data_IF_911257765453
#
_entry.id   IF_911257765453
#
_cell.length_a   1.000
_cell.length_b   1.000
_cell.length_c   1.000
_cell.angle_alpha   90.00
_cell.angle_beta   90.00
_cell.angle_gamma   90.00
#
_symmetry.space_group_name_H-M   'P 1'
#
loop_
_entity.id
_entity.type
_entity.pdbx_description
1 polymer ?
#
# COMPACT_ATOMS: atom_id res chain seq x y z
N UNK A 1 -26.17 74.65 26.19
CA UNK A 1 -25.04 74.02 25.57
C UNK A 1 -24.40 72.92 25.92
N UNK A 2 -25.01 71.51 26.23
CA UNK A 2 -24.42 70.73 26.52
C UNK A 2 -24.96 69.74 27.19
N UNK A 3 -25.91 68.70 25.99
CA UNK A 3 -26.85 68.33 26.08
C UNK A 3 -26.34 66.49 25.00
N UNK A 4 -25.32 66.79 24.30
CA UNK A 4 -24.75 65.60 23.74
C UNK A 4 -23.67 64.76 23.86
N UNK A 5 -23.73 64.39 25.35
CA UNK A 5 -22.64 63.41 26.19
C UNK A 5 -23.65 62.08 26.73
N UNK A 6 -25.57 62.30 26.66
CA UNK A 6 -26.19 61.52 27.26
C UNK A 6 -26.31 59.91 26.41
N UNK A 7 -25.90 59.83 24.90
CA UNK A 7 -26.55 58.49 24.45
C UNK A 7 -25.22 57.83 24.67
N UNK A 8 -24.47 57.87 24.65
CA UNK A 8 -23.17 57.17 24.88
C UNK A 8 -22.96 56.27 26.32
N UNK A 9 -23.48 56.35 27.20
CA UNK A 9 -23.54 55.54 28.32
C UNK A 9 -25.06 54.91 28.55
N UNK A 10 -25.67 54.85 27.17
CA UNK A 10 -26.81 53.33 27.63
C UNK A 10 -25.54 52.05 27.24
N UNK A 11 -26.53 51.61 28.88
CA UNK A 11 -25.89 50.11 29.18
C UNK A 11 -26.34 49.21 27.56
N UNK A 12 -27.30 49.57 27.26
CA UNK A 12 -27.60 48.39 25.67
C UNK A 12 -26.83 48.63 25.04
N UNK A 13 -26.20 49.88 24.35
CA UNK A 13 -25.52 50.46 23.18
C UNK A 13 -23.95 49.52 23.70
N UNK A 14 -23.36 50.28 25.19
CA UNK A 14 -22.06 49.74 25.73
C UNK A 14 -22.27 48.06 25.35
N UNK A 15 -23.08 47.31 25.78
CA UNK A 15 -23.11 45.79 25.95
C UNK A 15 -23.49 45.60 24.27
N UNK A 16 -23.96 45.77 23.22
CA UNK A 16 -23.90 45.60 22.14
C UNK A 16 -22.20 45.50 21.54
N UNK A 17 -21.52 46.91 21.72
CA UNK A 17 -20.15 47.33 21.45
C UNK A 17 -19.39 45.91 21.72
N UNK A 18 -19.62 46.32 23.57
CA UNK A 18 -18.67 44.45 23.89
C UNK A 18 -18.47 43.37 23.62
N UNK A 19 -20.30 43.04 23.22
CA UNK A 19 -21.02 42.05 22.79
C UNK A 19 -19.92 41.51 21.29
N UNK A 20 -20.13 42.79 20.45
CA UNK A 20 -19.50 42.99 19.06
C UNK A 20 -17.84 43.03 19.01
N UNK A 21 -17.39 43.34 20.09
CA UNK A 21 -15.98 43.56 20.23
C UNK A 21 -15.34 42.00 20.80
N UNK A 22 -15.82 41.38 21.60
CA UNK A 22 -15.69 40.38 22.16
C UNK A 22 -16.10 39.12 20.74
N UNK A 23 -17.07 39.14 19.99
CA UNK A 23 -17.53 38.22 18.83
C UNK A 23 -15.89 38.14 17.62
N UNK A 24 -15.83 39.31 17.69
CA UNK A 24 -14.34 40.02 16.07
C UNK A 24 -13.35 39.20 17.19
N UNK A 25 -13.01 39.33 18.33
CA UNK A 25 -11.71 38.99 18.82
C UNK A 25 -11.49 37.47 19.16
N UNK A 26 -13.12 36.49 19.67
CA UNK A 26 -13.32 35.50 19.17
C UNK A 26 -13.15 34.38 17.94
N UNK A 27 -13.48 35.17 16.97
CA UNK A 27 -13.38 34.69 15.24
C UNK A 27 -12.04 33.90 14.98
N UNK A 28 -10.69 34.57 15.12
CA UNK A 28 -9.63 34.44 14.74
C UNK A 28 -9.02 33.27 15.65
N UNK A 29 -9.15 33.40 17.15
CA UNK A 29 -8.72 32.68 17.90
C UNK A 29 -9.61 30.96 18.28
N UNK A 30 -11.44 31.04 17.38
CA UNK A 30 -11.62 29.77 17.32
C UNK A 30 -11.64 29.32 15.77
N UNK A 31 -10.82 29.88 14.86
CA UNK A 31 -10.34 29.71 13.21
C UNK A 31 -9.32 28.91 13.81
N UNK A 32 -8.20 29.40 14.55
CA UNK A 32 -7.02 28.84 15.11
C UNK A 32 -7.13 27.25 15.67
N UNK A 33 -7.74 27.33 16.20
CA UNK A 33 -8.20 26.34 17.13
C UNK A 33 -9.09 25.22 16.12
N UNK A 34 -9.74 25.32 15.30
CA UNK A 34 -10.47 24.39 14.52
C UNK A 34 -9.35 24.08 13.65
N UNK A 35 -8.59 25.02 12.77
CA UNK A 35 -7.67 24.13 12.20
C UNK A 35 -6.82 23.32 13.05
N UNK A 36 -6.14 23.87 14.41
CA UNK A 36 -5.52 22.74 15.07
C UNK A 36 -6.14 21.39 14.99
N UNK A 37 -7.10 21.18 15.79
CA UNK A 37 -8.48 20.64 15.85
C UNK A 37 -8.23 19.44 14.03
N UNK A 38 -8.39 20.12 13.01
CA UNK A 38 -8.97 19.73 11.52
C UNK A 38 -7.31 18.86 11.49
N UNK A 39 -5.75 19.24 11.80
CA UNK A 39 -4.84 18.52 11.30
C UNK A 39 -4.75 17.66 12.32
N UNK A 40 -5.03 17.62 13.71
CA UNK A 40 -5.11 16.46 14.78
C UNK A 40 -5.67 14.89 14.20
N UNK A 41 -7.20 15.64 13.67
CA UNK A 41 -7.96 14.60 12.90
C UNK A 41 -7.15 14.00 11.91
N UNK A 42 -6.61 14.61 10.87
CA UNK A 42 -6.48 14.28 9.55
C UNK A 42 -4.78 13.25 9.79
N UNK A 43 -4.42 13.40 10.98
CA UNK A 43 -3.30 12.76 11.79
C UNK A 43 -3.50 11.50 11.91
N UNK A 44 -4.63 11.50 12.78
CA UNK A 44 -5.21 10.61 13.36
C UNK A 44 -6.08 9.39 12.34
N UNK A 45 -6.60 10.08 11.26
CA UNK A 45 -7.33 9.40 10.27
C UNK A 45 -6.26 8.43 9.27
N UNK A 46 -5.01 9.08 9.12
CA UNK A 46 -4.11 8.95 8.53
C UNK A 46 -3.35 7.58 8.99
N UNK A 47 -3.25 7.76 10.54
CA UNK A 47 -2.26 6.39 11.40
C UNK A 47 -3.92 5.21 10.88
N UNK A 48 -4.54 5.57 11.83
CA UNK A 48 -5.78 4.28 11.35
C UNK A 48 -5.93 3.72 10.31
N UNK A 49 -5.95 4.15 9.17
CA UNK A 49 -5.94 4.14 7.55
C UNK A 49 -4.63 3.16 7.48
N UNK A 50 -3.20 3.55 7.84
CA UNK A 50 -2.15 3.03 7.73
C UNK A 50 -2.41 1.46 8.68
N UNK A 51 -2.25 1.82 9.93
CA UNK A 51 -2.50 0.47 10.50
C UNK A 51 -3.86 -0.60 10.13
N UNK A 52 -4.52 0.24 9.44
CA UNK A 52 -5.50 -0.83 9.12
C UNK A 52 -5.51 -1.80 8.17
N UNK A 53 -4.69 -0.96 6.96
CA UNK A 53 -3.55 -1.89 5.89
C UNK A 53 -2.66 -2.48 6.04
N UNK A 54 -2.11 -2.24 7.32
CA UNK A 54 -1.05 -3.11 7.74
C UNK A 54 -1.77 -4.47 8.24
N UNK A 55 -2.52 -4.18 9.00
CA UNK A 55 -3.21 -5.15 9.58
C UNK A 55 -3.44 -6.17 8.40
N UNK A 56 -4.13 -5.60 7.60
CA UNK A 56 -5.21 -6.62 6.52
C UNK A 56 -3.47 -7.09 5.24
N UNK A 57 -2.52 -6.62 5.05
CA UNK A 57 -2.05 -6.94 4.42
C UNK A 57 -1.40 -8.07 4.78
N UNK A 58 -1.04 -7.74 6.24
CA UNK A 58 -0.03 -8.79 6.88
C UNK A 58 -1.26 -10.00 6.75
N UNK A 59 -2.27 -10.09 7.38
CA UNK A 59 -3.33 -11.28 6.87
C UNK A 59 -3.31 -11.88 5.81
N UNK A 60 -3.60 -11.31 4.86
CA UNK A 60 -3.10 -12.07 3.58
C UNK A 60 -1.65 -12.40 2.95
N UNK A 61 -0.46 -11.65 3.46
CA UNK A 61 0.89 -12.07 3.36
C UNK A 61 1.26 -13.61 4.12
N UNK A 62 0.42 -13.68 5.45
CA UNK A 62 0.59 -14.88 5.94
C UNK A 62 -0.51 -16.28 5.38
N UNK A 63 -1.28 -15.85 5.13
CA UNK A 63 -1.84 -16.55 3.81
C UNK A 63 -1.20 -17.20 2.89
N UNK A 64 -0.10 -16.68 2.46
CA UNK A 64 0.14 -16.36 1.10
C UNK A 64 1.36 -17.37 1.21
N UNK A 65 2.16 -17.11 2.58
CA UNK A 65 3.25 -17.73 3.26
C UNK A 65 3.51 -19.27 3.39
N UNK A 66 1.68 -19.12 4.09
CA UNK A 66 1.06 -21.13 4.37
C UNK A 66 0.99 -21.38 2.89
N UNK A 67 0.52 -20.65 2.00
CA UNK A 67 -0.16 -21.78 0.75
C UNK A 67 0.99 -22.10 -0.12
N UNK A 68 2.24 -21.60 0.71
CA UNK A 68 4.00 -21.99 -0.27
C UNK A 68 3.98 -23.18 -0.33
N UNK A 69 4.28 -23.96 -1.56
CA UNK A 69 4.69 -25.13 -1.89
C UNK A 69 6.07 -25.39 -1.90
N UNK A 70 6.46 -26.32 -2.40
CA UNK A 70 8.25 -26.43 -2.52
C UNK A 70 7.97 -26.63 -3.91
N UNK A 71 9.23 -27.02 -4.72
CA UNK A 71 9.52 -26.75 -6.01
C UNK A 71 9.40 -28.40 -6.95
N UNK A 72 8.91 -29.34 -5.52
CA UNK A 72 8.57 -30.49 -6.54
C UNK A 72 7.17 -31.02 -6.00
N UNK A 73 6.42 -30.28 -5.02
CA UNK A 73 5.22 -30.48 -5.38
C UNK A 73 4.58 -29.83 -5.71
N UNK A 74 5.04 -28.15 -5.95
CA UNK A 74 4.37 -27.53 -7.45
C UNK A 74 4.68 -28.34 -8.99
N UNK A 75 5.70 -28.77 -9.11
CA UNK A 75 5.97 -29.73 -10.31
C UNK A 75 4.68 -31.04 -10.30
N UNK A 76 4.15 -31.48 -9.22
CA UNK A 76 3.36 -32.89 -9.13
C UNK A 76 2.30 -32.11 -9.31
N UNK A 77 1.89 -30.87 -8.80
CA UNK A 77 0.53 -30.40 -8.88
C UNK A 77 0.47 -29.70 -10.57
N UNK A 78 1.61 -29.22 -11.04
CA UNK A 78 1.55 -28.93 -12.41
C UNK A 78 1.06 -30.37 -13.73
N UNK A 79 2.02 -31.60 -13.02
CA UNK A 79 1.64 -32.35 -13.53
C UNK A 79 0.47 -33.63 -13.42
N UNK A 80 -0.22 -32.98 -12.47
CA UNK A 80 -1.24 -33.52 -11.60
C UNK A 80 -2.48 -32.62 -12.99
N UNK A 81 -2.22 -31.85 -13.53
CA UNK A 81 -3.06 -30.54 -14.11
C UNK A 81 -2.85 -30.94 -15.56
N UNK A 82 -1.79 -31.71 -15.81
CA UNK A 82 -1.55 -31.43 -17.13
C UNK A 82 -2.37 -33.19 -17.52
N UNK A 83 -2.35 -33.99 -16.69
CA UNK A 83 -3.02 -34.84 -17.05
C UNK A 83 -4.39 -35.14 -16.26
N UNK A 84 -5.57 -33.79 -16.13
CA UNK A 84 -6.44 -33.57 -16.42
C UNK A 84 -7.14 -33.68 -14.90
N UNK A 85 -6.21 -33.84 -13.81
CA UNK A 85 -6.79 -34.01 -12.27
C UNK A 85 -6.87 -32.57 -11.66
N UNK A 86 -8.07 -32.41 -10.97
CA UNK A 86 -8.50 -31.22 -10.79
C UNK A 86 -8.08 -30.80 -9.62
N UNK A 87 -7.82 -29.44 -9.09
CA UNK A 87 -7.40 -28.69 -7.82
C UNK A 87 -8.31 -27.53 -7.67
N UNK A 88 -8.72 -27.59 -6.66
CA UNK A 88 -9.52 -26.14 -5.83
C UNK A 88 -8.39 -25.37 -5.70
N UNK A 89 -8.72 -24.43 -6.32
CA UNK A 89 -8.06 -22.91 -6.44
C UNK A 89 -8.79 -22.17 -5.11
N UNK A 90 -8.08 -21.21 -4.39
CA UNK A 90 -8.42 -20.76 -3.57
C UNK A 90 -9.37 -19.52 -3.62
N UNK A 91 -10.08 -19.25 -3.14
CA UNK A 91 -11.33 -18.49 -2.77
C UNK A 91 -11.04 -17.08 -3.51
N UNK A 92 -10.89 -16.90 -4.61
CA UNK A 92 -10.29 -15.20 -5.51
C UNK A 92 -11.49 -14.00 -5.15
N UNK A 93 -12.63 -14.46 -4.71
CA UNK A 93 -14.21 -13.81 -4.50
C UNK A 93 -13.89 -12.84 -3.60
N UNK A 94 -13.00 -13.12 -2.38
CA UNK A 94 -12.79 -11.87 -1.42
C UNK A 94 -12.45 -10.75 -1.83
N UNK A 95 -11.63 -11.08 -2.68
CA UNK A 95 -10.23 -9.81 -2.89
C UNK A 95 -10.81 -8.71 -3.73
N UNK A 96 -11.58 -8.91 -4.20
CA UNK A 96 -12.29 -7.32 -5.43
C UNK A 96 -12.98 -6.34 -4.64
N UNK A 97 -13.72 -6.86 -3.58
CA UNK A 97 -14.08 -5.90 -2.23
C UNK A 97 -13.44 -5.21 -1.58
N UNK A 98 -12.51 -5.82 -1.28
CA UNK A 98 -11.60 -4.73 -0.30
C UNK A 98 -10.37 -4.47 -1.14
N UNK A 99 -9.86 -4.16 -2.30
CA UNK A 99 -9.21 -3.37 -3.50
C UNK A 99 -9.98 -2.20 -3.65
N UNK A 100 -11.50 -2.56 -3.80
CA UNK A 100 -12.16 -0.97 -4.37
C UNK A 100 -12.78 -0.51 -3.29
N UNK A 101 -12.42 -0.94 -1.74
CA UNK A 101 -13.00 -0.10 -0.65
C UNK A 101 -11.50 0.54 -0.31
N UNK A 102 -10.27 0.09 -0.66
CA UNK A 102 -8.77 0.67 -0.09
C UNK A 102 -8.55 1.85 -1.33
N UNK A 103 -8.90 1.76 -2.58
CA UNK A 103 -8.74 2.63 -3.60
C UNK A 103 -9.48 4.28 -2.89
N UNK A 104 -10.87 3.50 -2.77
CA UNK A 104 -11.60 5.31 -1.79
C UNK A 104 -10.92 5.70 -1.07
N UNK A 105 -9.64 5.12 -0.56
CA UNK A 105 -9.10 6.29 0.79
C UNK A 105 -7.85 6.67 0.19
N UNK A 106 -7.14 5.69 -0.76
CA UNK A 106 -5.49 5.98 -0.94
C UNK A 106 -5.21 7.41 -1.05
N UNK A 107 -6.08 8.03 -1.69
CA UNK A 107 -6.06 9.75 -1.24
C UNK A 107 -5.40 10.43 -0.05
N UNK A 108 -5.72 9.52 1.18
CA UNK A 108 -5.57 9.65 2.34
C UNK A 108 -4.12 9.44 2.58
N UNK A 109 -3.34 8.79 2.32
CA UNK A 109 -2.20 8.32 2.35
C UNK A 109 -1.04 9.26 2.17
N UNK A 110 -0.04 9.10 2.87
CA UNK A 110 1.29 9.56 2.45
C UNK A 110 1.87 9.19 1.54
N UNK A 111 2.27 10.06 0.24
CA UNK A 111 3.08 9.91 -1.13
C UNK A 111 3.75 8.55 -1.04
N UNK A 112 4.75 8.55 -0.19
CA UNK A 112 5.58 7.22 -0.29
C UNK A 112 5.16 5.98 0.12
N UNK A 113 4.08 5.72 0.78
CA UNK A 113 3.33 4.66 1.10
C UNK A 113 2.25 4.37 -0.16
N UNK A 114 2.38 5.36 -0.99
CA UNK A 114 0.50 5.05 -1.87
C UNK A 114 1.43 3.81 -2.87
N UNK A 115 2.52 3.82 -3.52
CA UNK A 115 2.88 3.05 -4.62
C UNK A 115 2.85 1.94 -3.95
N UNK A 116 3.90 1.05 -2.89
CA UNK A 116 3.99 -0.06 -2.49
C UNK A 116 2.44 -0.70 -2.13
N UNK A 117 1.34 0.30 -1.42
CA UNK A 117 0.09 -0.52 -0.99
C UNK A 117 -0.11 -0.63 -2.64
N UNK A 118 -0.16 0.23 -3.36
CA UNK A 118 -1.23 -0.06 -4.77
C UNK A 118 -0.59 -0.70 -5.83
N UNK A 119 0.52 -1.30 -5.70
CA UNK A 119 1.53 -1.83 -6.05
C UNK A 119 1.04 -3.34 -5.77
N UNK A 120 1.57 -3.97 -4.51
CA UNK A 120 0.41 -4.93 -3.94
C UNK A 120 -0.65 -5.20 -4.27
N UNK A 121 -1.67 -4.22 -4.03
CA UNK A 121 -2.96 -4.39 -4.44
C UNK A 121 -3.11 -5.00 -6.04
N UNK A 122 -2.54 -4.57 -7.04
CA UNK A 122 -2.55 -4.66 -8.07
C UNK A 122 -2.10 -6.11 -8.23
N UNK A 123 -0.94 -6.57 -7.89
CA UNK A 123 -0.42 -8.30 -8.19
C UNK A 123 -1.88 -8.83 -7.26
N UNK A 124 -2.40 -9.06 -5.93
CA UNK A 124 -3.59 -9.26 -5.67
C UNK A 124 -4.82 -9.44 -7.10
N UNK A 125 -4.92 -8.62 -7.26
CA UNK A 125 -6.11 -8.23 -8.57
C UNK A 125 -5.40 -9.39 -10.20
N UNK A 126 -4.38 -9.00 -10.48
CA UNK A 126 -3.72 -9.87 -11.76
C UNK A 126 -3.53 -11.44 -11.43
N UNK A 127 -3.33 -11.63 -9.89
CA UNK A 127 -3.22 -13.09 -9.54
C UNK A 127 -4.93 -13.81 -9.48
N UNK A 128 -5.88 -12.73 -8.83
CA UNK A 128 -7.37 -13.61 -9.10
C UNK A 128 -8.11 -13.69 -10.44
N UNK A 129 -7.52 -12.74 -11.05
CA UNK A 129 -7.97 -12.84 -12.90
C UNK A 129 -7.11 -14.38 -13.08
N UNK A 130 -5.89 -14.60 -13.09
CA UNK A 130 -5.08 -15.42 -13.71
C UNK A 130 -5.89 -16.78 -13.06
N UNK A 131 -5.77 -17.08 -11.73
CA UNK A 131 -6.52 -17.87 -10.58
C UNK A 131 -8.04 -18.14 -11.79
N UNK A 132 -8.95 -17.70 -12.18
CA UNK A 132 -10.00 -17.88 -12.91
C UNK A 132 -9.89 -18.43 -14.31
N UNK A 133 -8.64 -17.97 -14.70
CA UNK A 133 -8.02 -18.11 -16.17
C UNK A 133 -8.29 -19.46 -16.29
N UNK A 134 -7.21 -19.82 -15.00
CA UNK A 134 -6.65 -21.60 -14.98
C UNK A 134 -8.08 -22.76 -14.81
N UNK A 135 -8.87 -21.62 -13.87
CA UNK A 135 -9.98 -22.69 -13.97
C UNK A 135 -10.74 -23.14 -14.64
N UNK A 136 -11.11 -22.18 -16.08
CA UNK A 136 -11.89 -21.67 -17.24
C UNK A 136 -11.25 -23.12 -18.20
N UNK A 137 -9.70 -22.78 -17.84
CA UNK A 137 -8.92 -23.70 -18.75
C UNK A 137 -8.60 -24.99 -18.13
N UNK A 138 -9.38 -25.68 -17.02
CA UNK A 138 -8.86 -26.89 -16.46
C UNK A 138 -9.52 -28.34 -17.55
N UNK A 139 -10.89 -27.28 -18.02
CA UNK A 139 -11.88 -28.57 -18.39
C UNK A 139 -11.49 -28.71 -20.38
N UNK A 140 -11.02 -27.20 -20.34
CA UNK A 140 -10.83 -26.91 -22.12
C UNK A 140 -9.94 -27.49 -22.46
N UNK A 141 -8.34 -27.68 -22.16
CA UNK A 141 -7.14 -27.43 -21.85
C UNK A 141 -6.11 -27.77 -20.87
N UNK A 142 -6.09 -29.17 -20.31
CA UNK A 142 -5.15 -29.56 -19.44
C UNK A 142 -3.92 -28.65 -19.48
N UNK A 143 -2.81 -29.02 -20.62
CA UNK A 143 -1.96 -28.37 -20.87
C UNK A 143 -1.69 -27.03 -20.43
N UNK A 144 -2.80 -26.52 -21.12
CA UNK A 144 -2.76 -25.20 -20.93
C UNK A 144 -2.65 -24.13 -19.97
N UNK A 145 -4.16 -24.81 -19.02
CA UNK A 145 -4.59 -24.82 -17.30
C UNK A 145 -2.79 -24.96 -16.69
N UNK A 146 -1.92 -25.82 -16.95
CA UNK A 146 -0.82 -26.66 -15.97
C UNK A 146 0.09 -25.47 -16.64
N UNK A 147 0.28 -24.76 -17.80
CA UNK A 147 1.20 -23.72 -18.31
C UNK A 147 0.86 -22.25 -17.24
N UNK A 148 -0.45 -21.93 -17.48
CA UNK A 148 -1.22 -21.19 -16.84
C UNK A 148 -0.75 -20.91 -15.34
N UNK A 149 -0.84 -22.49 -14.83
CA UNK A 149 -0.84 -22.21 -13.20
C UNK A 149 0.61 -22.07 -12.94
N UNK A 150 1.56 -22.54 -13.31
CA UNK A 150 2.97 -22.46 -13.25
C UNK A 150 3.15 -20.89 -13.33
N UNK A 151 2.17 -20.13 -14.01
CA UNK A 151 2.76 -18.60 -14.09
C UNK A 151 1.93 -18.08 -12.41
N UNK A 152 0.74 -18.55 -12.61
CA UNK A 152 0.02 -18.13 -11.18
C UNK A 152 0.77 -18.17 -9.64
N UNK A 153 1.76 -19.86 -9.52
CA UNK A 153 2.77 -19.89 -8.69
C UNK A 153 3.55 -19.04 -8.84
N UNK A 154 4.61 -18.10 -10.17
CA UNK A 154 5.03 -17.07 -9.79
C UNK A 154 4.56 -16.01 -9.36
N UNK A 155 3.56 -15.83 -9.98
CA UNK A 155 2.82 -14.52 -9.60
C UNK A 155 2.26 -14.25 -7.99
N UNK A 156 2.18 -15.27 -7.38
CA UNK A 156 1.71 -15.62 -5.86
C UNK A 156 3.30 -15.66 -5.12
N UNK A 157 4.41 -15.83 -5.41
CA UNK A 157 5.27 -14.90 -4.59
C UNK A 157 6.13 -13.68 -5.31
N UNK A 158 5.86 -12.85 -6.10
CA UNK A 158 5.59 -11.77 -6.49
C UNK A 158 4.80 -11.06 -5.99
N UNK A 159 3.42 -11.62 -5.77
CA UNK A 159 2.26 -10.64 -4.50
C UNK A 159 2.51 -10.36 -3.03
N UNK A 160 3.38 -11.74 -2.56
CA UNK A 160 4.01 -12.03 -0.96
C UNK A 160 4.70 -10.60 -1.21
N UNK A 161 6.38 -11.28 -2.21
CA UNK A 161 7.22 -9.82 -1.84
C UNK A 161 6.42 -8.42 -2.30
N UNK A 162 5.82 -8.02 -2.41
CA UNK A 162 5.48 -6.53 -3.04
C UNK A 162 4.74 -6.51 -1.69
N UNK A 163 3.93 -7.28 -0.89
CA UNK A 163 2.93 -7.49 0.45
C UNK A 163 4.33 -7.18 1.65
N UNK A 164 5.05 -7.73 1.38
CA UNK A 164 6.28 -7.42 2.56
C UNK A 164 6.69 -6.11 2.34
N UNK A 165 7.19 -5.67 0.96
CA UNK A 165 7.76 -4.40 0.93
C UNK A 165 6.16 -3.16 1.24
N UNK A 166 5.16 -3.46 1.23
CA UNK A 166 4.13 -2.55 1.53
C UNK A 166 4.14 -2.73 3.13
N UNK A 167 4.53 -3.64 3.84
CA UNK A 167 4.54 -3.75 5.21
C UNK A 167 5.17 -3.21 6.03
N UNK A 168 6.37 -3.36 5.27
CA UNK A 168 7.67 -2.50 5.66
C UNK A 168 7.72 -0.75 5.36
N UNK A 169 7.20 -0.70 4.32
CA UNK A 169 7.06 1.05 4.14
C UNK A 169 5.82 1.25 5.04
N UNK A 170 4.85 0.61 5.04
CA UNK A 170 3.79 1.15 6.13
C UNK A 170 4.22 1.58 8.12
N UNK A 171 4.97 -0.19 8.37
CA UNK A 171 5.47 0.46 9.63
C UNK A 171 6.92 1.55 9.87
N UNK A 172 7.71 1.31 8.65
CA UNK A 172 8.45 2.69 8.80
C UNK A 172 7.55 3.99 8.80
N UNK A 173 6.84 4.26 8.21
CA UNK A 173 6.04 5.36 8.24
C UNK A 173 4.70 5.55 9.11
N UNK A 174 4.59 4.41 10.54
CA UNK A 174 3.55 4.64 11.34
C UNK A 174 4.61 4.86 12.32
N UNK A 175 5.66 4.33 12.36
CA UNK A 175 6.61 5.12 13.36
C UNK A 175 7.69 5.77 14.00
N UNK A 176 7.90 6.13 12.78
CA UNK A 176 8.80 7.14 11.99
C UNK A 176 8.70 8.00 11.25
N UNK A 177 7.67 7.99 10.69
CA UNK A 177 7.05 8.93 9.41
C UNK A 177 7.59 8.93 8.18
N UNK A 178 8.06 10.50 7.65
CA UNK A 178 9.03 10.05 6.37
C UNK A 178 10.14 10.15 6.28
N UNK A 179 11.06 10.51 7.51
CA UNK A 179 12.51 10.54 7.81
C UNK A 179 13.00 8.96 7.90
N UNK A 180 12.15 8.37 8.83
CA UNK A 180 12.37 7.26 8.99
C UNK A 180 11.79 5.77 7.50
N UNK A 181 11.30 6.19 6.68
CA UNK A 181 10.80 5.52 5.30
C UNK A 181 11.90 6.31 4.40
N UNK A 182 12.42 7.46 4.55
CA UNK A 182 13.51 7.70 3.43
C UNK A 182 14.74 7.34 4.18
N UNK A 183 15.21 7.17 5.30
CA UNK A 183 16.17 6.58 5.89
C UNK A 183 16.47 5.16 5.39
N UNK A 184 14.87 4.29 5.73
CA UNK A 184 14.84 3.15 5.11
C UNK A 184 15.24 2.59 4.04
N UNK A 185 14.90 3.34 2.52
CA UNK A 185 14.83 3.49 1.06
C UNK A 185 16.46 3.28 0.86
N UNK A 186 17.12 4.69 1.20
CA UNK A 186 18.33 5.01 0.86
C UNK A 186 19.17 4.04 1.21
N UNK A 187 19.20 3.50 2.41
CA UNK A 187 19.93 1.74 3.12
C UNK A 187 19.67 0.82 2.21
N UNK A 188 18.50 0.63 1.31
CA UNK A 188 18.29 -0.28 0.36
C UNK A 188 19.09 -0.22 -0.90
N UNK A 189 18.70 1.15 -1.30
CA UNK A 189 19.61 1.99 -2.47
C UNK A 189 20.97 1.93 -2.32
N UNK A 190 21.44 1.95 -1.24
CA UNK A 190 22.98 1.46 -0.65
C UNK A 190 23.62 -0.12 -0.70
N UNK A 191 22.79 -1.02 0.01
CA UNK A 191 22.51 -2.02 -0.15
C UNK A 191 22.45 -3.23 -1.64
N UNK A 192 21.79 -2.04 -2.30
CA UNK A 192 21.74 -3.17 -3.78
C UNK A 192 22.47 -2.27 -4.51
N UNK A 193 23.18 -1.27 -4.52
CA UNK A 193 24.28 -0.05 -4.89
C UNK A 193 25.72 -1.03 -5.01
N UNK A 194 25.75 -1.70 -3.29
CA UNK A 194 26.69 -2.69 -3.18
C UNK A 194 26.76 -4.12 -3.79
N UNK A 195 25.77 -4.71 -3.80
CA UNK A 195 25.11 -5.77 -4.68
C UNK A 195 26.08 -6.04 -5.80
N UNK A 196 25.27 -4.78 -6.45
CA UNK A 196 25.90 -4.64 -7.97
C UNK A 196 27.52 -4.56 -8.14
N UNK A 197 27.81 -3.48 -7.49
CA UNK A 197 29.18 -3.17 -7.13
C UNK A 197 30.16 -4.76 -7.19
N UNK A 198 29.63 -5.85 -6.38
CA UNK A 198 30.56 -7.13 -5.80
C UNK A 198 30.48 -8.03 -7.44
N UNK A 199 28.69 -7.90 -7.92
CA UNK A 199 28.78 -9.19 -8.71
C UNK A 199 28.87 -8.63 -9.81
N UNK A 200 29.29 -7.39 -10.63
CA UNK A 200 29.14 -7.06 -11.97
C UNK A 200 30.78 -7.47 -12.16
N UNK A 201 32.07 -7.25 -11.83
CA UNK A 201 33.17 -7.77 -12.37
C UNK A 201 33.22 -9.36 -13.13
N UNK A 202 32.52 -10.07 -11.98
CA UNK A 202 32.40 -11.71 -12.42
C UNK A 202 31.37 -11.75 -13.62
N UNK A 203 30.49 -11.27 -13.66
CA UNK A 203 29.18 -11.08 -14.70
C UNK A 203 29.26 -10.61 -16.06
N UNK A 204 30.69 -9.89 -15.79
CA UNK A 204 31.24 -8.68 -17.15
C UNK A 204 32.17 -9.85 -17.45
N UNK A 205 33.19 -10.55 -16.55
CA UNK A 205 34.60 -11.68 -17.08
C UNK A 205 33.40 -12.68 -17.92
N UNK A 206 32.48 -12.96 -17.18
CA UNK A 206 31.62 -14.25 -17.44
C UNK A 206 31.11 -13.79 -19.11
N UNK A 207 30.31 -12.99 -19.63
CA UNK A 207 30.37 -12.21 -20.17
C UNK A 207 31.47 -12.19 -21.52
N UNK A 208 32.16 -11.50 -20.78
CA UNK A 208 33.73 -11.62 -21.82
C UNK A 208 34.16 -12.89 -22.28
N UNK A 209 33.92 -13.69 -21.53
CA UNK A 209 33.99 -15.25 -21.94
C UNK A 209 33.49 -16.21 -23.36
N UNK A 210 32.18 -15.53 -23.22
CA UNK A 210 30.82 -16.04 -23.87
C UNK A 210 30.93 -15.51 -25.29
N UNK A 211 31.49 -13.81 -25.35
CA UNK A 211 31.58 -13.48 -26.18
C UNK A 211 33.02 -14.10 -27.47
N UNK A 212 33.93 -14.22 -26.48
CA UNK A 212 35.49 -14.79 -27.62
C UNK A 212 34.88 -16.26 -27.90
N UNK A 213 34.13 -16.70 -26.80
CA UNK A 213 34.05 -18.13 -27.94
C UNK A 213 33.18 -18.42 -29.02
N UNK A 214 32.46 -17.27 -29.46
CA UNK A 214 31.78 -17.40 -30.64
C UNK A 214 31.86 -16.85 -31.83
N UNK A 215 33.00 -15.99 -31.54
CA UNK A 215 34.13 -15.14 -32.82
C UNK A 215 35.22 -16.73 -33.45
#
# INVERSE_FOLDING_TARGET
MLEWVGPLLNPTVVASLVAAAVAVLAWPVNDLLNRRRARGLRIERVNDVQRALLAEIRAHVVSLEMQRVDAAEAQALIQKLREGGYIHPAAAEANDRIYSAILEEVHVLPHWVIDPVVTYYRQIAVMAAMARDVQRQIEINPSRAADMFADYLEMTEAARDAGQEAMRLLIASIFGGEAAVMELLEREEEAARDRVRVTLPDELAGLRERLNRRS
#
